data_IF_255156134891
#
_entry.id   IF_255156134891
#
_cell.length_a   1.000
_cell.length_b   1.000
_cell.length_c   1.000
_cell.angle_alpha   90.00
_cell.angle_beta   90.00
_cell.angle_gamma   90.00
#
_symmetry.space_group_name_H-M   'P 1'
#
loop_
_entity.id
_entity.type
_entity.pdbx_description
1 polymer ?
#
# COMPACT_ATOMS: atom_id res chain seq x y z
N UNK A 1 -12.15 6.18 -8.69
CA UNK A 1 -11.81 4.72 -8.69
C UNK A 1 -12.15 3.70 -10.32
N UNK A 2 -12.30 4.75 -11.34
CA UNK A 2 -12.63 3.60 -12.75
C UNK A 2 -11.22 3.04 -12.71
N UNK A 3 -10.36 3.24 -12.64
CA UNK A 3 -9.02 2.79 -13.22
C UNK A 3 -8.63 1.55 -12.51
N UNK A 4 -8.70 1.42 -11.18
CA UNK A 4 -9.05 -0.26 -10.48
C UNK A 4 -9.66 -0.78 -11.68
N UNK A 5 -10.54 -0.45 -11.71
CA UNK A 5 -12.14 -1.60 -12.66
C UNK A 5 -11.66 -1.61 -13.70
N UNK A 6 -10.84 -0.61 -14.35
CA UNK A 6 -10.56 -1.42 -15.82
C UNK A 6 -9.20 -2.12 -15.81
N UNK A 7 -8.58 -2.26 -14.68
CA UNK A 7 -7.49 -2.62 -14.47
C UNK A 7 -7.99 -4.61 -14.42
N UNK A 8 -9.19 -4.58 -13.46
CA UNK A 8 -9.79 -5.62 -12.88
C UNK A 8 -10.09 -6.51 -14.07
N UNK A 9 -11.55 -5.57 -14.94
CA UNK A 9 -11.91 -6.22 -15.91
C UNK A 9 -10.90 -6.47 -17.49
N UNK A 10 -9.71 -6.10 -17.67
CA UNK A 10 -8.57 -6.08 -18.33
C UNK A 10 -8.39 -7.49 -17.88
N UNK A 11 -7.69 -7.97 -16.62
CA UNK A 11 -7.65 -9.43 -16.44
C UNK A 11 -8.39 -10.07 -16.38
N UNK A 12 -9.44 -9.78 -16.37
CA UNK A 12 -10.70 -11.16 -17.18
C UNK A 12 -10.96 -10.92 -17.94
N UNK A 13 -10.56 -10.07 -18.96
CA UNK A 13 -10.81 -10.45 -20.15
C UNK A 13 -9.38 -11.03 -20.83
N UNK A 14 -8.25 -10.68 -20.58
CA UNK A 14 -6.91 -10.81 -21.44
C UNK A 14 -6.11 -11.79 -20.97
N UNK A 15 -6.29 -11.74 -19.36
CA UNK A 15 -5.58 -12.85 -18.55
C UNK A 15 -5.42 -14.27 -18.77
N UNK A 16 -3.93 -14.42 -18.29
CA UNK A 16 -3.52 -15.89 -18.67
C UNK A 16 -3.66 -16.70 -17.75
N UNK A 17 -4.16 -17.90 -17.24
CA UNK A 17 -4.23 -18.86 -16.30
C UNK A 17 -2.57 -18.99 -16.22
N UNK A 18 -2.18 -19.25 -14.74
CA UNK A 18 -0.94 -19.73 -14.33
C UNK A 18 -1.35 -20.72 -12.96
N UNK A 19 -0.81 -21.60 -12.85
CA UNK A 19 -0.49 -21.93 -11.55
C UNK A 19 0.47 -20.86 -10.72
N UNK A 20 0.05 -20.72 -9.48
CA UNK A 20 0.88 -20.48 -8.61
C UNK A 20 1.59 -20.89 -7.08
N UNK A 21 2.30 -20.28 -5.98
CA UNK A 21 2.57 -21.20 -4.63
C UNK A 21 0.88 -21.55 -3.93
N UNK A 22 -0.09 -20.73 -4.05
CA UNK A 22 -0.55 -21.34 -3.08
C UNK A 22 -1.56 -23.05 -3.75
N UNK A 23 -1.43 -22.98 -4.84
CA UNK A 23 -2.19 -24.16 -5.81
C UNK A 23 -3.81 -23.31 -5.85
N UNK A 24 -4.13 -22.42 -5.57
CA UNK A 24 -5.19 -21.98 -6.04
C UNK A 24 -5.37 -21.61 -7.23
N UNK A 25 -4.57 -21.21 -7.87
CA UNK A 25 -4.04 -20.78 -9.31
C UNK A 25 -5.02 -19.30 -9.57
N UNK A 26 -4.38 -18.53 -10.65
CA UNK A 26 -4.50 -17.20 -11.18
C UNK A 26 -5.13 -17.02 -12.65
N UNK A 27 -5.44 -15.91 -13.14
CA UNK A 27 -5.04 -15.42 -13.96
C UNK A 27 -4.59 -14.37 -14.32
N UNK A 28 -3.70 -13.59 -15.17
CA UNK A 28 -2.89 -12.46 -14.46
C UNK A 28 -2.65 -11.85 -15.99
N UNK A 29 -2.18 -10.50 -15.70
CA UNK A 29 -1.51 -9.95 -17.04
C UNK A 29 -0.49 -9.53 -16.25
N UNK A 30 0.69 -9.19 -17.38
CA UNK A 30 1.95 -8.48 -16.66
C UNK A 30 2.12 -7.20 -17.51
N UNK A 31 2.53 -6.15 -16.33
CA UNK A 31 2.79 -4.29 -16.43
C UNK A 31 1.44 -3.87 -16.41
N UNK A 32 0.63 -3.47 -15.59
CA UNK A 32 -0.02 -2.35 -15.55
C UNK A 32 0.53 -1.14 -14.76
N UNK A 33 0.06 0.64 -15.11
CA UNK A 33 -0.06 1.32 -14.10
C UNK A 33 -1.20 2.46 -14.50
N UNK A 34 -1.46 2.50 -13.19
CA UNK A 34 -2.66 3.43 -12.87
C UNK A 34 -2.30 5.02 -11.99
N UNK A 35 -3.19 6.04 -12.14
CA UNK A 35 -2.92 7.57 -11.20
C UNK A 35 -3.96 7.27 -10.76
N UNK A 36 -3.96 8.19 -9.79
CA UNK A 36 -5.15 8.50 -8.96
C UNK A 36 -4.36 9.69 -8.13
N UNK A 37 -5.94 11.20 -8.43
CA UNK A 37 -5.03 12.58 -8.51
C UNK A 37 -5.71 12.71 -7.06
N UNK A 38 -4.81 13.18 -5.68
CA UNK A 38 -5.52 13.14 -4.64
C UNK A 38 -6.55 14.52 -4.51
N UNK A 39 -6.74 15.21 -5.07
CA UNK A 39 -7.34 16.08 -5.81
C UNK A 39 -8.90 15.96 -5.95
N UNK A 40 -8.88 15.09 -6.33
CA UNK A 40 -10.23 14.05 -7.08
C UNK A 40 -10.73 13.87 -5.48
N UNK A 41 -10.44 13.27 -4.47
CA UNK A 41 -10.62 13.11 -3.06
C UNK A 41 -9.51 11.65 -2.75
N UNK A 42 -9.95 11.18 -1.42
CA UNK A 42 -8.79 9.76 -1.10
C UNK A 42 -9.84 8.37 -1.61
N UNK A 43 -8.38 8.02 -2.65
CA UNK A 43 -8.68 6.54 -3.17
C UNK A 43 -9.46 5.53 -2.88
N UNK A 44 -10.28 5.54 -1.57
CA UNK A 44 -10.48 4.49 -0.89
C UNK A 44 -11.80 3.95 -2.05
N UNK A 45 -12.14 2.11 -2.82
CA UNK A 45 -12.77 1.69 -3.30
C UNK A 45 -13.96 1.83 -2.47
N UNK A 46 -15.19 2.39 -3.29
CA UNK A 46 -16.75 2.68 -3.02
C UNK A 46 -17.83 1.66 -3.85
N UNK A 47 -16.80 0.30 -4.54
CA UNK A 47 -17.58 -0.22 -5.16
C UNK A 47 -17.53 -1.49 -4.37
N UNK A 48 -16.98 -1.68 -3.28
CA UNK A 48 -17.03 -2.50 -2.47
C UNK A 48 -16.43 -2.51 -0.95
N UNK A 49 -17.04 -2.31 0.25
CA UNK A 49 -16.59 -1.42 1.81
C UNK A 49 -15.36 -2.18 2.01
N UNK A 50 -14.16 -1.62 2.26
CA UNK A 50 -12.93 -1.38 2.78
C UNK A 50 -12.91 -1.54 4.19
N UNK A 51 -11.76 -2.53 4.97
CA UNK A 51 -11.88 -2.28 6.51
C UNK A 51 -10.54 -1.14 6.66
N UNK A 52 -10.97 0.15 6.57
CA UNK A 52 -10.03 1.25 6.46
C UNK A 52 -8.82 1.19 8.17
N UNK A 53 -9.63 0.61 8.84
CA UNK A 53 -8.74 0.90 10.39
C UNK A 53 -7.71 -0.30 10.09
N UNK A 54 -7.54 -1.40 9.27
CA UNK A 54 -6.48 -2.55 9.09
C UNK A 54 -5.59 -1.61 8.25
N UNK A 55 -5.89 -1.02 7.27
CA UNK A 55 -5.01 -0.15 6.26
C UNK A 55 -3.92 0.80 6.91
N UNK A 56 -4.45 1.34 8.17
CA UNK A 56 -4.10 2.51 8.69
C UNK A 56 -3.24 2.25 10.05
N UNK A 57 -3.42 1.49 10.31
CA UNK A 57 -2.81 0.46 11.59
C UNK A 57 -1.71 -0.16 10.81
N UNK A 58 -1.46 -0.99 9.71
CA UNK A 58 -0.73 -1.20 8.84
C UNK A 58 0.44 -0.78 9.05
N UNK A 59 0.03 0.95 7.96
CA UNK A 59 0.99 2.02 7.50
C UNK A 59 1.76 2.40 8.95
N UNK A 60 1.19 2.47 9.93
CA UNK A 60 1.88 2.64 11.02
C UNK A 60 3.03 1.86 11.82
N UNK A 61 2.65 0.79 11.27
CA UNK A 61 3.56 -0.12 11.67
C UNK A 61 4.42 -0.40 11.47
N UNK A 62 4.31 -0.01 9.57
CA UNK A 62 5.95 -0.16 9.22
C UNK A 62 6.26 1.47 9.18
N UNK A 63 5.75 2.30 9.93
CA UNK A 63 6.48 3.81 10.10
C UNK A 63 7.09 3.27 11.72
N UNK A 64 7.14 2.90 12.46
CA UNK A 64 7.60 2.06 13.45
C UNK A 64 8.77 1.39 13.36
N UNK A 65 9.06 0.75 11.98
CA UNK A 65 10.45 -0.06 11.76
C UNK A 65 9.70 -1.36 12.57
N UNK A 66 8.72 -1.54 12.90
CA UNK A 66 8.36 -3.02 13.54
C UNK A 66 7.75 -4.16 12.52
N UNK A 67 8.23 -5.37 13.02
CA UNK A 67 8.02 -6.38 12.18
C UNK A 67 6.93 -7.42 13.14
N UNK A 68 7.13 -7.29 14.61
CA UNK A 68 6.23 -8.36 15.12
C UNK A 68 4.12 -7.94 15.10
N UNK A 69 3.82 -8.70 14.88
CA UNK A 69 2.53 -8.63 14.73
C UNK A 69 1.53 -8.28 15.69
N UNK A 70 2.24 -8.09 17.29
CA UNK A 70 1.37 -7.63 18.69
C UNK A 70 0.95 -6.12 18.52
N UNK A 71 1.51 -5.42 17.78
CA UNK A 71 1.04 -4.16 17.93
C UNK A 71 -0.06 -4.00 16.90
N UNK A 72 -0.32 -4.89 15.78
CA UNK A 72 -1.61 -4.68 15.18
C UNK A 72 -2.83 -5.60 15.79
N UNK A 73 -2.39 -6.91 16.19
CA UNK A 73 -3.30 -7.48 17.31
C UNK A 73 -3.65 -7.01 18.38
N UNK A 74 -3.20 -6.12 19.08
CA UNK A 74 -3.51 -5.16 20.18
C UNK A 74 -4.57 -4.17 20.00
N UNK A 75 -4.28 -4.09 18.64
CA UNK A 75 -5.27 -2.63 17.61
C UNK A 75 -6.86 -3.80 16.77
N UNK A 76 -6.55 -5.07 17.34
CA UNK A 76 -7.74 -5.70 16.64
C UNK A 76 -7.20 -5.76 14.88
N UNK A 77 -6.35 -5.77 14.76
CA UNK A 77 -5.56 -5.98 13.04
C UNK A 77 -5.05 -7.55 13.21
N UNK A 78 -5.53 -8.03 11.80
CA UNK A 78 -5.10 -9.44 11.97
C UNK A 78 -4.60 -9.80 10.71
N UNK A 79 -4.11 -9.17 9.72
CA UNK A 79 -3.87 -9.31 8.85
C UNK A 79 -2.69 -9.89 8.11
N UNK A 80 -2.13 -10.22 9.31
CA UNK A 80 -0.52 -10.49 9.33
C UNK A 80 -0.15 -11.68 10.03
N UNK A 81 -1.05 -12.04 10.89
CA UNK A 81 -1.73 -13.68 11.78
C UNK A 81 -1.08 -14.88 10.98
N UNK A 82 -1.32 -14.48 9.74
CA UNK A 82 -1.35 -16.33 8.86
C UNK A 82 0.00 -16.70 8.40
N UNK A 83 0.97 -15.37 8.75
CA UNK A 83 2.29 -15.68 8.01
C UNK A 83 3.44 -15.08 9.24
N UNK A 84 2.99 -15.05 10.68
CA UNK A 84 3.80 -14.75 11.90
C UNK A 84 4.06 -15.97 12.29
N UNK A 85 5.27 -16.27 12.66
CA UNK A 85 5.91 -17.32 13.55
C UNK A 85 4.89 -17.76 14.90
N UNK A 86 5.12 -18.42 15.61
CA UNK A 86 4.85 -18.71 17.13
C UNK A 86 5.08 -18.08 18.27
N UNK A 87 6.15 -16.61 17.81
CA UNK A 87 6.89 -15.28 18.65
C UNK A 87 5.63 -14.08 18.38
N UNK A 88 5.25 -14.13 16.98
CA UNK A 88 4.79 -13.10 16.41
C UNK A 88 5.58 -12.21 15.27
N UNK A 89 6.13 -12.87 15.15
CA UNK A 89 7.59 -12.77 14.36
C UNK A 89 7.56 -12.49 12.87
N UNK A 90 8.11 -11.59 11.69
CA UNK A 90 7.43 -12.05 10.21
C UNK A 90 9.14 -11.86 9.68
N UNK A 91 10.61 -11.49 10.79
CA UNK A 91 11.38 -11.36 10.15
C UNK A 91 11.17 -10.08 9.57
N UNK A 92 12.81 -9.47 8.85
CA UNK A 92 12.98 -8.19 8.51
C UNK A 92 12.25 -7.71 7.01
N UNK A 93 10.50 -8.08 7.20
CA UNK A 93 9.84 -7.52 6.43
C UNK A 93 10.05 -5.53 6.15
N UNK A 94 8.46 -4.97 6.05
CA UNK A 94 8.56 -3.57 5.64
C UNK A 94 9.05 -2.38 6.31
N UNK A 95 8.41 -2.76 7.48
CA UNK A 95 9.34 -1.63 8.61
C UNK A 95 10.67 -1.80 8.84
N UNK A 96 11.07 -3.33 8.85
CA UNK A 96 12.96 -3.13 9.25
C UNK A 96 13.31 -2.21 7.66
N UNK A 97 12.91 -2.64 6.72
CA UNK A 97 14.05 -2.58 5.58
C UNK A 97 13.27 -0.49 5.37
N UNK A 98 12.46 -0.07 6.00
CA UNK A 98 12.45 1.24 5.53
C UNK A 98 13.02 2.27 6.89
N UNK A 99 13.31 1.65 7.85
CA UNK A 99 13.44 2.09 9.09
C UNK A 99 14.61 1.81 9.50
N UNK A 100 15.37 0.55 9.33
CA UNK A 100 16.40 -0.17 9.93
C UNK A 100 17.46 -1.27 9.15
N UNK A 101 17.31 -0.53 7.05
CA UNK A 101 18.23 -1.28 6.50
C UNK A 101 19.85 -1.26 6.93
N UNK A 102 20.48 -2.69 6.81
CA UNK A 102 21.31 -3.00 7.04
C UNK A 102 22.90 -1.97 6.46
N UNK A 103 23.63 -1.10 6.94
CA UNK A 103 24.14 -0.24 6.55
C UNK A 103 25.44 -1.82 6.26
N UNK A 104 26.36 -0.71 5.19
CA UNK A 104 27.93 -2.20 5.06
C UNK A 104 28.78 -1.79 6.06
N UNK A 105 28.76 -0.48 6.67
CA UNK A 105 29.38 -0.38 8.40
C UNK A 105 28.94 -1.22 9.66
N UNK A 106 27.83 -1.64 9.53
CA UNK A 106 27.00 -2.18 10.55
C UNK A 106 26.54 -1.51 11.37
N UNK A 107 25.95 -0.31 10.43
CA UNK A 107 25.21 0.85 10.97
C UNK A 107 23.69 0.25 10.72
N UNK A 108 22.80 1.23 10.34
CA UNK A 108 21.14 1.14 9.82
C UNK A 108 20.99 2.33 9.14
N UNK A 109 20.50 2.06 7.88
CA UNK A 109 19.90 3.42 7.32
C UNK A 109 18.37 3.71 7.54
N UNK A 110 18.10 4.54 7.77
CA UNK A 110 16.32 5.22 8.00
C UNK A 110 15.72 5.50 6.92
N UNK A 111 15.84 4.55 5.76
CA UNK A 111 15.28 5.34 4.46
C UNK A 111 14.02 6.65 4.46
N UNK A 112 12.97 6.33 5.47
CA UNK A 112 11.83 7.39 5.55
C UNK A 112 12.44 8.59 6.25
N UNK A 113 13.65 8.71 7.33
CA UNK A 113 14.03 9.58 7.43
C UNK A 113 14.85 10.75 6.81
N UNK A 114 15.66 9.77 5.25
CA UNK A 114 15.98 10.18 4.64
C UNK A 114 15.13 11.12 3.53
N UNK A 115 14.45 10.44 3.12
CA UNK A 115 13.25 10.98 2.36
C UNK A 115 12.62 12.26 3.07
N UNK A 116 12.45 12.16 4.04
CA UNK A 116 11.70 13.57 4.95
C UNK A 116 12.69 14.39 4.69
N UNK A 117 13.96 14.16 4.54
CA UNK A 117 15.07 15.34 5.09
C UNK A 117 15.32 15.76 3.32
N UNK A 118 15.67 15.13 2.57
CA UNK A 118 15.53 15.51 0.87
C UNK A 118 14.08 16.27 0.19
N UNK A 119 13.03 15.36 0.55
CA UNK A 119 11.65 16.26 0.57
C UNK A 119 11.73 18.02 1.11
N UNK A 120 12.15 17.81 2.10
CA UNK A 120 12.76 19.15 3.00
C UNK A 120 13.99 20.15 2.32
N UNK A 121 14.74 19.76 1.98
CA UNK A 121 15.56 20.37 1.54
C UNK A 121 16.42 20.79 0.13
N UNK A 122 16.24 19.55 -0.27
CA UNK A 122 16.45 18.89 -1.64
C UNK A 122 15.49 18.46 -3.25
N UNK A 123 14.33 19.07 -2.40
CA UNK A 123 12.65 18.53 -3.73
C UNK A 123 12.91 18.51 -4.77
N UNK A 124 14.00 18.75 -5.39
CA UNK A 124 14.35 18.38 -7.26
C UNK A 124 15.39 17.13 -6.97
N UNK A 125 15.71 16.27 -6.04
CA UNK A 125 16.06 14.93 -6.00
C UNK A 125 15.39 13.85 -6.17
N UNK A 126 16.35 13.75 -7.38
CA UNK A 126 15.62 12.10 -8.21
C UNK A 126 16.34 10.86 -7.13
N UNK A 127 16.42 11.15 -6.08
CA UNK A 127 16.67 9.75 -5.65
C UNK A 127 16.18 9.36 -4.11
N UNK A 128 15.05 10.29 -3.99
CA UNK A 128 14.45 9.84 -2.85
C UNK A 128 13.40 8.77 -3.21
N UNK A 129 13.76 7.90 -2.58
CA UNK A 129 13.79 5.83 -3.04
C UNK A 129 13.72 5.53 -1.88
N UNK A 130 12.38 4.80 -1.24
CA UNK A 130 12.44 3.83 -0.67
C UNK A 130 12.45 2.34 -1.07
N UNK A 131 13.29 1.51 -1.30
CA UNK A 131 13.08 -0.09 -1.18
C UNK A 131 12.62 -0.78 0.09
N UNK A 132 12.03 -1.73 0.21
CA UNK A 132 11.82 -3.12 0.84
C UNK A 132 12.20 -4.55 0.27
N UNK A 133 12.50 -4.20 -0.98
CA UNK A 133 13.39 -5.31 -1.54
C UNK A 133 15.01 -5.35 -0.92
N UNK A 134 15.23 -5.94 0.06
CA UNK A 134 16.91 -6.44 -0.01
C UNK A 134 17.27 -7.55 -0.16
N UNK A 135 18.17 -8.30 -1.13
CA UNK A 135 18.03 -9.14 -1.75
C UNK A 135 19.13 -10.26 -1.02
N UNK A 136 19.74 -9.80 0.34
CA UNK A 136 20.53 -10.13 0.81
C UNK A 136 19.80 -10.53 2.32
N UNK A 137 18.75 -10.24 2.58
CA UNK A 137 17.33 -10.42 3.41
C UNK A 137 16.12 -11.26 3.00
N UNK A 138 16.00 -11.24 2.31
CA UNK A 138 14.30 -11.20 1.08
C UNK A 138 14.18 -12.47 1.87
N UNK A 139 15.24 -13.69 1.76
CA UNK A 139 14.68 -15.46 2.38
C UNK A 139 14.46 -15.23 3.17
N UNK A 140 14.54 -14.81 4.53
CA UNK A 140 14.45 -14.57 6.05
C UNK A 140 13.54 -14.18 6.29
N UNK A 141 12.24 -13.14 5.45
CA UNK A 141 11.05 -12.61 5.93
C UNK A 141 10.05 -13.66 5.53
N UNK A 142 9.43 -13.70 6.65
CA UNK A 142 8.11 -14.52 6.62
C UNK A 142 7.28 -14.58 5.09
N UNK A 143 6.87 -13.63 4.38
CA UNK A 143 6.77 -12.80 3.66
C UNK A 143 7.24 -12.00 2.42
N UNK A 144 8.03 -12.09 1.21
CA UNK A 144 8.67 -11.39 0.18
C UNK A 144 8.07 -10.15 -0.02
N UNK A 145 8.72 -8.78 0.14
CA UNK A 145 7.35 -7.57 -0.12
C UNK A 145 6.82 -7.56 -1.71
N UNK A 146 5.63 -7.57 -1.51
CA UNK A 146 4.83 -7.01 -2.63
C UNK A 146 5.14 -5.95 -3.84
N UNK A 147 5.20 -5.25 -2.73
CA UNK A 147 5.28 -3.94 -2.80
C UNK A 147 6.32 -3.50 -2.93
N UNK A 148 7.57 -3.35 -3.36
CA UNK A 148 9.23 -3.37 -3.03
C UNK A 148 9.36 -2.30 -3.14
N UNK A 149 8.99 -1.18 -3.82
CA UNK A 149 9.82 0.34 -3.95
C UNK A 149 9.05 1.26 -4.51
N UNK A 150 9.50 2.53 -3.89
CA UNK A 150 8.61 3.55 -4.19
C UNK A 150 9.32 4.88 -4.45
N UNK A 151 9.45 5.83 -5.32
CA UNK A 151 9.98 7.05 -4.90
C UNK A 151 8.86 8.37 -5.52
N UNK A 152 9.44 9.31 -4.58
CA UNK A 152 8.89 10.72 -4.13
C UNK A 152 9.28 11.07 -5.75
N UNK A 153 8.38 12.64 -5.72
CA UNK A 153 8.30 13.55 -6.78
C UNK A 153 7.91 14.82 -6.44
N UNK A 154 8.71 16.23 -6.83
CA UNK A 154 8.01 17.29 -6.36
C UNK A 154 8.18 18.32 -7.59
N UNK A 155 7.02 18.55 -7.92
CA UNK A 155 6.64 19.66 -9.22
C UNK A 155 5.82 20.64 -9.01
N UNK A 156 5.83 21.94 -8.98
CA UNK A 156 5.00 22.81 -8.26
C UNK A 156 4.12 22.87 -7.46
N UNK A 157 5.29 22.63 -6.03
CA UNK A 157 4.62 22.41 -4.83
C UNK A 157 3.90 21.14 -4.52
N UNK A 158 3.63 20.09 -5.09
CA UNK A 158 3.41 19.16 -5.25
C UNK A 158 3.84 17.93 -4.84
N UNK A 159 3.38 16.78 -4.07
CA UNK A 159 4.31 15.82 -3.88
C UNK A 159 3.33 14.86 -4.25
N UNK A 160 4.06 14.03 -5.58
CA UNK A 160 3.55 12.73 -6.02
C UNK A 160 4.03 11.49 -5.45
N UNK A 161 4.16 9.98 -5.87
CA UNK A 161 4.18 9.13 -5.05
C UNK A 161 4.29 7.98 -5.95
N UNK A 162 5.12 6.77 -6.73
CA UNK A 162 5.01 5.85 -7.33
C UNK A 162 5.74 5.07 -6.66
N UNK A 163 4.71 3.90 -6.53
CA UNK A 163 4.50 2.51 -6.48
C UNK A 163 5.02 1.60 -7.61
N UNK A 164 6.08 0.76 -7.42
CA UNK A 164 6.34 -0.63 -8.29
C UNK A 164 5.50 -1.68 -7.03
N UNK A 165 4.80 -2.23 -7.54
CA UNK A 165 4.47 -3.34 -6.60
C UNK A 165 4.88 -4.93 -7.90
N UNK A 166 5.38 -5.63 -7.57
CA UNK A 166 5.53 -6.67 -7.94
C UNK A 166 5.00 -7.97 -8.34
N UNK A 167 3.85 -8.12 -7.44
CA UNK A 167 2.95 -9.02 -7.02
C UNK A 167 1.96 -8.54 -6.79
N UNK A 168 0.62 -8.57 -7.16
CA UNK A 168 -0.47 -7.81 -7.26
C UNK A 168 -1.75 -8.20 -7.14
N UNK A 169 -2.30 -9.03 -5.74
CA UNK A 169 -3.41 -9.45 -5.90
C UNK A 169 -4.66 -8.73 -6.18
N UNK A 170 -5.37 -8.19 -7.37
CA UNK A 170 -5.88 -7.22 -7.79
C UNK A 170 -7.38 -7.26 -6.89
N UNK A 171 -7.73 -8.22 -6.12
CA UNK A 171 -9.43 -8.35 -5.78
C UNK A 171 -9.15 -7.80 -4.35
N UNK A 172 -8.09 -8.54 -3.29
CA UNK A 172 -7.79 -8.28 -1.69
C UNK A 172 -7.07 -7.12 -1.65
N UNK A 173 -5.52 -7.56 -2.29
CA UNK A 173 -4.46 -6.58 -1.97
C UNK A 173 -4.40 -5.49 -3.01
N UNK A 174 -4.81 -5.10 -3.85
CA UNK A 174 -4.34 -4.06 -4.81
C UNK A 174 -5.24 -2.67 -4.16
N UNK A 175 -6.57 -3.02 -3.50
CA UNK A 175 -7.45 -1.70 -2.76
C UNK A 175 -6.47 -1.53 -1.76
N UNK A 176 -6.46 -2.05 -1.06
CA UNK A 176 -5.67 -1.72 0.49
C UNK A 176 -4.18 -1.15 0.16
N UNK A 177 -3.10 -1.40 -1.07
CA UNK A 177 -2.00 -1.04 -1.37
C UNK A 177 -2.77 0.65 -2.00
N UNK A 178 -3.39 0.51 -3.02
CA UNK A 178 -4.27 1.83 -3.13
C UNK A 178 -3.96 2.74 -1.77
N UNK A 179 -5.30 2.65 -1.26
CA UNK A 179 -5.18 3.30 -0.36
C UNK A 179 -3.84 3.57 1.01
N UNK A 180 -2.89 2.27 1.47
CA UNK A 180 -2.35 3.00 2.08
C UNK A 180 -0.98 3.97 1.34
N UNK A 181 -0.53 3.54 0.33
CA UNK A 181 0.09 4.63 -0.33
C UNK A 181 -0.29 5.89 -0.44
N UNK A 182 -1.55 6.36 -0.74
CA UNK A 182 -2.19 7.50 -0.79
C UNK A 182 -2.44 8.27 0.20
N UNK A 183 -2.40 7.23 1.45
CA UNK A 183 -2.45 7.78 2.76
C UNK A 183 -0.86 8.57 3.11
N UNK A 184 -0.29 7.26 2.99
CA UNK A 184 1.26 7.90 3.15
C UNK A 184 1.54 9.08 2.33
N UNK A 185 1.68 8.74 1.12
CA UNK A 185 1.92 10.63 -0.04
C UNK A 185 0.96 11.76 0.82
N UNK A 186 0.21 11.74 1.39
CA UNK A 186 -0.80 12.90 2.08
C UNK A 186 0.00 12.97 3.31
N UNK A 187 0.40 11.68 4.60
CA UNK A 187 1.39 12.13 5.31
C UNK A 187 2.43 13.04 5.37
N UNK A 188 3.32 12.19 4.16
CA UNK A 188 4.42 13.04 3.32
C UNK A 188 4.19 14.09 3.14
N UNK A 189 3.32 14.98 2.09
CA UNK A 189 3.33 16.05 1.75
C UNK A 189 2.82 16.91 3.42
N UNK A 190 2.24 16.68 4.11
CA UNK A 190 1.72 17.48 5.43
C UNK A 190 3.48 17.21 6.48
N UNK A 191 3.78 16.60 6.32
CA UNK A 191 5.04 16.98 7.23
C UNK A 191 6.61 17.78 6.58
N UNK A 192 5.84 17.30 5.51
CA UNK A 192 7.02 18.73 4.64
C UNK A 192 6.76 19.70 3.75
N UNK A 193 5.28 20.33 4.16
CA UNK A 193 4.78 21.11 3.84
C UNK A 193 4.48 21.47 2.54
N UNK A 194 4.00 20.59 1.75
CA UNK A 194 3.59 20.40 0.20
C UNK A 194 2.45 19.65 0.09
N UNK A 195 1.27 20.23 -1.28
CA UNK A 195 0.53 19.26 -1.40
C UNK A 195 0.64 18.23 -2.13
N UNK A 196 -0.34 17.38 -1.42
CA UNK A 196 -0.89 15.95 -1.82
C UNK A 196 -0.61 16.49 -4.05
N UNK A 197 -0.32 15.30 -4.67
CA UNK A 197 -0.12 15.04 -5.88
C UNK A 197 -0.63 14.03 -6.75
N UNK A 198 -0.23 13.45 -7.20
CA UNK A 198 -0.69 11.84 -7.93
C UNK A 198 -0.53 10.51 -6.99
N UNK A 199 -0.74 9.72 -7.12
CA UNK A 199 -0.38 8.40 -6.30
C UNK A 199 -0.28 7.66 -7.85
N UNK A 200 1.05 7.11 -7.97
CA UNK A 200 1.06 6.22 -9.38
C UNK A 200 1.55 5.21 -8.68
N UNK A 201 0.23 4.17 -8.88
CA UNK A 201 1.06 2.24 -8.76
C UNK A 201 1.05 1.59 -10.23
N UNK A 202 2.26 1.16 -10.03
CA UNK A 202 2.75 0.30 -11.32
C UNK A 202 2.88 -0.94 -10.75
N UNK A 203 2.68 -2.03 -11.45
CA UNK A 203 2.26 -3.38 -10.76
C UNK A 203 2.63 -4.32 -12.04
N UNK A 204 3.93 -5.85 -11.19
CA UNK A 204 4.61 -6.82 -12.19
C UNK A 204 3.33 -7.27 -12.48
N UNK A 205 3.48 -8.78 -11.92
CA UNK A 205 2.28 -9.57 -11.93
C UNK A 205 0.87 -9.30 -11.52
N UNK A 206 -0.02 -8.75 -12.33
CA UNK A 206 -1.06 -8.26 -11.49
C UNK A 206 -2.16 -9.56 -11.89
N UNK A 207 -2.67 -9.65 -10.93
CA UNK A 207 -3.12 -11.39 -10.88
C UNK A 207 -4.69 -11.44 -10.20
N UNK A 208 -5.51 -11.72 -10.63
CA UNK A 208 -6.80 -12.26 -10.13
C UNK A 208 -6.99 -13.91 -9.80
N UNK A 209 -6.82 -14.79 -8.45
CA UNK A 209 -7.26 -16.07 -7.62
C UNK A 209 -8.62 -15.90 -8.59
N UNK A 210 -8.47 -17.87 -9.12
CA UNK A 210 -9.51 -18.37 -9.57
C UNK A 210 -10.71 -18.17 -8.59
N UNK A 211 -10.45 -18.15 -7.59
CA UNK A 211 -11.78 -18.62 -6.00
C UNK A 211 -12.10 -17.18 -5.79
N UNK A 212 -11.82 -15.81 -6.66
CA UNK A 212 -12.24 -14.73 -6.79
C UNK A 212 -13.20 -14.00 -8.01
N UNK A 213 -13.17 -14.93 -9.46
CA UNK A 213 -13.88 -14.72 -10.62
C UNK A 213 -15.30 -14.03 -10.30
N UNK A 214 -16.08 -14.51 -9.31
CA UNK A 214 -17.29 -14.37 -9.26
C UNK A 214 -17.98 -13.03 -8.37
N UNK A 215 -16.29 -13.12 -7.63
CA UNK A 215 -16.41 -11.18 -6.66
C UNK A 215 -16.06 -10.36 -7.34
N UNK A 216 -15.22 -10.93 -8.44
CA UNK A 216 -14.70 -9.97 -9.64
C UNK A 216 -15.89 -9.48 -10.66
N UNK A 217 -16.34 -10.16 -11.33
CA UNK A 217 -17.82 -10.02 -12.06
C UNK A 217 -18.59 -8.95 -10.80
N UNK A 218 -18.83 -9.30 -9.83
CA UNK A 218 -20.31 -8.62 -9.05
C UNK A 218 -19.86 -7.26 -8.73
N UNK A 219 -17.87 -7.29 -8.37
CA UNK A 219 -18.20 -5.63 -8.22
C UNK A 219 -17.94 -4.69 -9.54
N UNK A 220 -17.75 -5.33 -10.57
CA UNK A 220 -17.85 -4.84 -11.93
C UNK A 220 -19.35 -4.39 -12.34
N UNK A 221 -20.18 -4.77 -11.53
CA UNK A 221 -21.73 -4.22 -12.01
C UNK A 221 -21.42 -2.97 -11.31
N UNK A 222 -21.04 -2.87 -10.43
CA UNK A 222 -21.36 -1.50 -9.22
C UNK A 222 -20.63 -0.15 -10.19
N UNK A 223 -21.64 0.39 -10.41
CA UNK A 223 -21.23 2.43 -10.52
C UNK A 223 -20.16 2.94 -9.03
N UNK A 224 -18.79 3.46 -9.79
CA UNK A 224 -18.09 4.00 -8.41
C UNK A 224 -18.61 5.60 -8.24
N UNK A 225 -18.89 5.58 -6.59
CA UNK A 225 -19.66 6.83 -6.20
C UNK A 225 -18.50 7.78 -5.85
N UNK A 226 -18.84 8.63 -4.95
CA UNK A 226 -17.66 10.02 -4.93
C UNK A 226 -16.70 9.51 -4.30
N UNK A 227 -15.57 10.03 -4.41
CA UNK A 227 -14.42 9.39 -3.81
C UNK A 227 -14.52 10.52 -2.08
N UNK A 228 -14.27 9.67 -1.03
CA UNK A 228 -14.39 10.32 0.50
C UNK A 228 -13.03 10.90 1.00
N UNK A 229 -13.37 11.77 1.48
CA UNK A 229 -11.73 13.02 1.91
C UNK A 229 -11.36 12.03 2.89
N UNK A 230 -9.87 11.80 2.93
CA UNK A 230 -9.19 11.68 4.40
C UNK A 230 -8.52 13.31 4.74
N UNK A 231 -9.43 13.26 6.02
CA UNK A 231 -8.77 14.75 6.92
C UNK A 231 -7.84 14.27 8.00
N UNK A 232 -6.69 14.80 7.92
CA UNK A 232 -5.24 14.39 8.65
C UNK A 232 -5.11 15.34 10.08
N UNK A 233 -4.88 15.30 10.95
CA UNK A 233 -4.86 16.24 12.09
C UNK A 233 -3.28 16.85 11.47
N UNK A 234 -3.97 18.58 11.32
CA UNK A 234 -2.71 19.34 10.86
C UNK A 234 -1.45 19.40 12.03
N UNK A 235 -1.96 19.39 12.99
CA UNK A 235 -0.89 19.55 14.18
C UNK A 235 0.27 18.50 14.31
N UNK A 236 0.24 17.58 13.57
CA UNK A 236 1.50 16.78 13.43
C UNK A 236 2.15 16.62 12.76
N UNK A 237 3.43 17.49 13.41
CA UNK A 237 4.86 17.29 12.22
C UNK A 237 5.72 17.19 11.84
N UNK A 238 5.80 15.36 12.53
CA UNK A 238 6.95 14.69 11.77
C UNK A 238 5.59 13.26 11.46
N UNK A 239 6.54 12.57 10.64
CA UNK A 239 5.77 11.42 9.94
C UNK A 239 5.98 10.22 11.02
N UNK A 240 6.70 9.93 11.92
CA UNK A 240 6.42 9.03 13.01
C UNK A 240 6.25 9.32 14.34
N UNK A 241 4.87 10.31 14.53
CA UNK A 241 4.19 11.02 15.44
C UNK A 241 2.87 10.72 15.32
N UNK A 242 2.05 10.45 14.04
CA UNK A 242 1.11 10.13 13.36
C UNK A 242 0.36 8.96 14.32
N UNK A 243 -0.64 8.89 14.61
CA UNK A 243 -1.84 7.73 15.72
C UNK A 243 -2.77 7.19 15.15
N UNK A 244 -4.19 6.42 15.09
CA UNK A 244 -4.73 6.59 14.34
C UNK A 244 -5.99 7.39 14.39
N UNK A 245 -6.03 7.92 15.70
CA UNK A 245 -7.12 9.70 15.95
C UNK A 245 -6.76 10.50 14.94
N UNK A 246 -5.34 10.61 14.61
CA UNK A 246 -5.28 11.70 13.97
C UNK A 246 -5.74 11.49 12.12
N UNK A 247 -6.47 10.54 12.08
CA UNK A 247 -6.82 10.24 10.19
C UNK A 247 -8.70 10.00 10.83
N UNK A 248 -9.52 10.99 9.74
CA UNK A 248 -10.72 10.99 9.54
C UNK A 248 -11.37 10.84 8.41
N UNK A 249 -12.61 9.60 7.95
CA UNK A 249 -12.71 9.26 7.07
C UNK A 249 -13.85 10.32 6.57
N UNK A 250 -14.21 11.33 6.04
CA UNK A 250 -15.58 11.90 5.58
C UNK A 250 -15.81 11.49 4.39
N UNK A 251 -17.41 11.51 4.16
CA UNK A 251 -18.22 11.16 2.81
C UNK A 251 -18.13 9.33 2.02
N UNK A 252 -17.40 8.63 3.09
CA UNK A 252 -17.67 7.20 2.26
C UNK A 252 -18.46 6.62 2.32
N UNK A 253 -19.32 6.38 1.06
CA UNK A 253 -20.29 5.65 1.19
C UNK A 253 -20.39 4.81 0.02
N UNK A 254 -19.50 3.58 0.59
CA UNK A 254 -19.27 2.23 -0.36
C UNK A 254 -20.44 1.23 -0.19
N UNK A 255 -20.55 0.81 -1.72
CA UNK A 255 -21.27 -0.76 -1.51
C UNK A 255 -21.06 -1.36 -0.65
N UNK A 256 -21.26 -2.70 -0.07
CA UNK A 256 -21.43 -3.88 0.94
C UNK A 256 -20.31 -4.20 0.46
N UNK A 257 -19.37 -5.05 1.90
CA UNK A 257 -18.47 -6.07 1.24
C UNK A 257 -18.44 -7.06 0.59
N UNK A 258 -17.37 -7.75 -0.05
CA UNK A 258 -17.78 -8.86 -0.84
C UNK A 258 -16.74 -9.55 -0.55
N UNK A 259 -17.11 -10.38 0.49
CA UNK A 259 -16.30 -11.89 0.81
C UNK A 259 -15.56 -12.52 0.23
N UNK A 260 -14.30 -12.87 0.11
CA UNK A 260 -13.75 -13.75 -0.65
C UNK A 260 -12.36 -14.16 0.63
N UNK A 261 -11.95 -15.60 0.35
CA UNK A 261 -11.07 -16.05 1.16
C UNK A 261 -9.55 -15.97 0.63
N UNK A 262 -8.66 -15.69 1.57
CA UNK A 262 -7.15 -15.33 1.47
C UNK A 262 -6.79 -16.74 0.74
N UNK A 263 -5.54 -16.55 -0.17
CA UNK A 263 -5.26 -17.67 -0.50
C UNK A 263 -3.79 -17.36 0.01
N UNK A 264 -3.36 -18.23 0.75
CA UNK A 264 -2.06 -18.33 1.73
C UNK A 264 -1.19 -19.92 1.10
#
# INVERSE_FOLDING_TARGET
MKQYLDILDRILREGTQKGDRTGTGTISIFGTQSRYNLEDGFPLLTTKKLHLKSIIYELLWFLKGDTNVKYLQDNGVRIWNEWADENGELGPVYGHQWRSWPDYNGGVIDQISQVVDQLKHTPDSRRMIVSAWNVAEVNEMALPPCHTIFQFYVADGRLSLQLYQRSADTFLGVPFNIASYALLLQMMAQVTGLKPGDFIHTTGDTHLYLNHLDQARLQLTRTPRPLPVMKINPDVKSIFDFQYEDFQLEGYDPYPHIKAEVSV
#
